data_IF_122018628293
#
_entry.id   IF_122018628293
#
_cell.length_a   1.000
_cell.length_b   1.000
_cell.length_c   1.000
_cell.angle_alpha   90.00
_cell.angle_beta   90.00
_cell.angle_gamma   90.00
#
_symmetry.space_group_name_H-M   'P 1'
#
loop_
_entity.id
_entity.type
_entity.pdbx_description
1 polymer ?
#
# COMPACT_ATOMS: atom_id res chain seq x y z
N UNK A 1 -36.50 -21.04 32.78
CA UNK A 1 -36.95 -21.03 31.12
C UNK A 1 -36.32 -19.72 31.02
N UNK A 2 -36.44 -18.25 31.08
CA UNK A 2 -35.69 -17.44 30.81
C UNK A 2 -34.17 -16.82 30.12
N UNK A 3 -33.62 -17.84 31.10
CA UNK A 3 -31.74 -17.71 31.11
C UNK A 3 -31.73 -18.15 29.78
N UNK A 4 -32.13 -19.70 29.34
CA UNK A 4 -32.30 -20.43 28.26
C UNK A 4 -32.70 -19.87 26.87
N UNK A 5 -33.58 -18.89 26.92
CA UNK A 5 -34.13 -18.08 26.21
C UNK A 5 -33.56 -17.37 25.30
N UNK A 6 -32.09 -15.98 26.44
CA UNK A 6 -31.64 -15.30 26.38
C UNK A 6 -30.29 -15.91 25.86
N UNK A 7 -29.82 -17.22 26.49
CA UNK A 7 -28.46 -17.85 25.73
C UNK A 7 -29.03 -18.23 24.43
N UNK A 8 -30.07 -18.51 23.57
CA UNK A 8 -30.28 -18.93 22.48
C UNK A 8 -30.60 -18.03 21.16
N UNK A 9 -30.77 -16.77 21.75
CA UNK A 9 -31.27 -15.46 21.27
C UNK A 9 -29.76 -14.93 20.97
N UNK A 10 -28.77 -14.91 22.19
CA UNK A 10 -27.54 -14.60 22.00
C UNK A 10 -26.61 -15.13 20.83
N UNK A 11 -26.81 -17.04 20.79
CA UNK A 11 -26.20 -17.76 20.15
C UNK A 11 -26.57 -17.01 18.85
N UNK A 12 -27.81 -17.41 18.55
CA UNK A 12 -28.55 -16.74 16.69
C UNK A 12 -28.44 -15.83 16.40
N UNK A 13 -27.88 -14.29 17.36
CA UNK A 13 -27.19 -13.26 16.59
C UNK A 13 -25.72 -13.53 16.64
N UNK A 14 -25.33 -14.26 17.31
CA UNK A 14 -23.61 -14.39 16.93
C UNK A 14 -23.74 -15.13 15.48
N UNK A 15 -24.53 -16.04 15.12
CA UNK A 15 -24.61 -16.60 14.14
C UNK A 15 -25.21 -15.97 12.73
N UNK A 16 -26.05 -14.57 13.30
CA UNK A 16 -25.90 -14.31 12.45
C UNK A 16 -25.34 -13.17 11.38
N UNK A 17 -24.40 -12.56 12.84
CA UNK A 17 -23.19 -11.96 12.62
C UNK A 17 -22.33 -12.34 11.73
N UNK A 18 -21.37 -13.56 11.87
CA UNK A 18 -20.60 -14.68 10.83
C UNK A 18 -21.44 -14.68 9.63
N UNK A 19 -22.79 -15.05 9.51
CA UNK A 19 -23.21 -14.96 8.42
C UNK A 19 -23.54 -13.81 7.21
N UNK A 20 -23.40 -12.44 7.80
CA UNK A 20 -23.64 -11.26 7.40
C UNK A 20 -22.08 -11.08 6.73
N UNK A 21 -20.92 -11.36 8.08
CA UNK A 21 -19.37 -11.02 7.35
C UNK A 21 -18.88 -11.90 6.37
N UNK A 22 -19.66 -13.65 6.75
CA UNK A 22 -19.33 -14.02 5.17
C UNK A 22 -19.67 -13.39 3.82
N UNK A 23 -21.18 -13.52 3.90
CA UNK A 23 -22.09 -12.64 2.68
C UNK A 23 -21.31 -11.37 2.52
N UNK A 24 -20.69 -10.29 3.16
CA UNK A 24 -20.05 -9.06 3.00
C UNK A 24 -18.73 -9.66 2.44
N UNK A 25 -17.82 -10.21 3.11
CA UNK A 25 -16.96 -10.26 1.80
C UNK A 25 -17.08 -11.11 0.89
N UNK A 26 -18.05 -12.05 0.47
CA UNK A 26 -18.74 -12.25 -0.81
C UNK A 26 -18.75 -11.22 -1.90
N UNK A 27 -19.76 -10.23 -1.28
CA UNK A 27 -19.89 -8.94 -2.41
C UNK A 27 -19.13 -8.17 -2.73
N UNK A 28 -18.09 -8.32 -2.50
CA UNK A 28 -16.79 -7.18 -2.58
C UNK A 28 -16.27 -7.21 -4.30
N UNK A 29 -16.20 -6.23 -5.22
CA UNK A 29 -15.22 -6.55 -6.42
C UNK A 29 -14.02 -7.29 -6.39
N UNK A 30 -13.93 -7.57 -7.78
CA UNK A 30 -12.55 -7.97 -7.72
C UNK A 30 -11.04 -7.46 -7.58
N UNK A 31 -10.65 -7.69 -6.41
CA UNK A 31 -9.42 -6.92 -5.84
C UNK A 31 -9.62 -5.89 -4.77
N UNK A 32 -10.89 -5.74 -4.40
CA UNK A 32 -11.43 -5.21 -3.02
C UNK A 32 -11.08 -5.82 -2.04
N UNK A 33 -10.80 -5.69 -0.36
CA UNK A 33 -10.48 -6.14 0.44
C UNK A 33 -12.12 -5.31 1.50
N UNK A 34 -12.54 -6.37 1.98
CA UNK A 34 -13.51 -5.77 3.34
C UNK A 34 -12.80 -5.25 4.41
N UNK A 35 -13.23 -4.04 5.28
CA UNK A 35 -12.80 -3.50 6.18
C UNK A 35 -13.17 -4.79 7.35
N UNK A 36 -11.96 -4.43 8.10
CA UNK A 36 -12.06 -5.25 9.56
C UNK A 36 -14.02 -4.51 10.69
N UNK A 37 -14.12 -3.62 10.23
CA UNK A 37 -15.34 -2.65 10.95
C UNK A 37 -16.35 -3.03 10.01
N UNK A 38 -17.29 -4.06 10.62
CA UNK A 38 -18.60 -4.05 10.38
C UNK A 38 -19.81 -3.60 11.18
N UNK A 39 -20.90 -2.99 10.65
CA UNK A 39 -21.46 -2.21 11.77
C UNK A 39 -22.55 -3.20 11.60
N UNK A 40 -22.99 -3.29 12.62
CA UNK A 40 -24.27 -4.27 12.73
C UNK A 40 -25.77 -3.39 13.20
N UNK A 41 -26.57 -3.30 12.60
CA UNK A 41 -28.05 -2.71 12.81
C UNK A 41 -28.37 -3.99 14.26
N UNK A 42 -29.22 -3.27 14.99
CA UNK A 42 -29.82 -3.41 15.69
C UNK A 42 -30.58 -4.76 15.52
N UNK A 43 -31.07 -6.21 16.39
CA UNK A 43 -31.44 -7.25 15.96
C UNK A 43 -33.46 -6.62 16.13
N UNK A 44 -33.84 -7.08 14.89
CA UNK A 44 -35.26 -7.26 15.14
C UNK A 44 -36.03 -8.75 15.30
N UNK A 45 -36.63 -9.17 16.01
CA UNK A 45 -37.12 -10.10 16.22
C UNK A 45 -38.86 -10.19 16.12
N UNK A 46 -39.16 -11.29 15.64
CA UNK A 46 -40.91 -11.35 15.47
C UNK A 46 -41.43 -12.58 16.29
N UNK A 47 -41.58 -13.13 17.12
CA UNK A 47 -42.77 -14.18 17.23
C UNK A 47 -44.28 -14.31 16.93
N UNK A 48 -44.59 -15.29 17.05
CA UNK A 48 -45.94 -15.63 16.61
C UNK A 48 -46.50 -16.09 18.20
N UNK A 49 -46.05 -15.83 19.13
CA UNK A 49 -46.34 -16.14 20.99
C UNK A 49 -46.05 -15.10 21.56
N UNK A 50 -46.76 -14.63 21.98
CA UNK A 50 -46.47 -13.66 23.71
C UNK A 50 -45.81 -13.94 24.80
N UNK A 51 -44.59 -13.37 25.22
CA UNK A 51 -44.54 -13.67 26.09
C UNK A 51 -45.49 -14.42 27.74
N UNK A 52 -44.90 -15.10 28.04
CA UNK A 52 -46.25 -15.77 29.18
C UNK A 52 -46.56 -17.14 28.50
N UNK A 53 -47.00 -17.04 26.95
CA UNK A 53 -47.99 -18.21 26.94
C UNK A 53 -47.32 -19.37 27.14
N UNK A 54 -48.07 -20.72 27.69
CA UNK A 54 -47.34 -22.16 28.14
C UNK A 54 -47.79 -22.71 26.60
N UNK A 55 -47.05 -22.85 26.03
CA UNK A 55 -46.35 -23.60 24.97
C UNK A 55 -45.03 -24.53 24.87
N UNK A 56 -44.96 -25.68 24.39
CA UNK A 56 -44.15 -26.44 24.13
C UNK A 56 -42.90 -26.14 23.70
N UNK A 57 -43.34 -25.12 22.25
CA UNK A 57 -42.39 -24.48 21.27
C UNK A 57 -43.56 -23.46 20.28
N UNK A 58 -42.35 -22.58 19.96
CA UNK A 58 -42.71 -21.30 19.08
C UNK A 58 -41.67 -21.38 17.96
N UNK A 59 -42.37 -20.58 17.26
CA UNK A 59 -41.22 -19.96 16.30
C UNK A 59 -41.22 -18.75 16.38
N UNK A 60 -39.76 -18.32 15.80
CA UNK A 60 -39.61 -16.80 15.82
C UNK A 60 -38.32 -16.48 14.65
N UNK A 61 -38.50 -15.38 14.15
CA UNK A 61 -37.36 -14.47 13.34
C UNK A 61 -36.96 -13.75 13.84
N UNK A 62 -35.35 -13.74 13.29
CA UNK A 62 -34.49 -12.53 13.82
C UNK A 62 -34.29 -12.23 12.64
N UNK A 63 -33.99 -10.92 12.60
CA UNK A 63 -33.44 -10.31 11.45
C UNK A 63 -32.44 -9.10 11.77
N UNK A 64 -31.58 -9.16 11.18
CA UNK A 64 -29.79 -7.90 11.20
C UNK A 64 -29.63 -7.46 10.49
N UNK A 65 -29.51 -5.92 10.16
CA UNK A 65 -28.51 -5.88 9.04
C UNK A 65 -27.15 -5.39 9.43
N UNK A 66 -26.52 -5.29 8.72
CA UNK A 66 -24.78 -4.99 8.46
C UNK A 66 -24.68 -4.28 7.56
N UNK A 67 -23.46 -3.64 7.53
CA UNK A 67 -22.35 -2.81 6.65
C UNK A 67 -21.13 -2.58 6.90
N UNK A 68 -20.55 -2.63 5.80
CA UNK A 68 -19.60 -2.53 5.95
C UNK A 68 -18.41 -1.83 4.91
N UNK A 69 -17.19 -1.18 4.94
CA UNK A 69 -17.05 -0.31 3.84
C UNK A 69 -15.53 -1.41 3.23
N UNK A 70 -15.41 -1.16 1.84
CA UNK A 70 -14.77 -1.74 0.69
C UNK A 70 -13.52 -0.90 0.29
N UNK A 71 -12.32 -1.08 0.12
CA UNK A 71 -11.49 -0.63 -0.13
C UNK A 71 -10.52 -0.99 -1.41
N UNK A 72 -9.59 -0.79 -1.99
CA UNK A 72 -8.54 -1.14 -3.41
C UNK A 72 -7.65 -1.42 -2.82
N UNK A 73 -6.64 -2.12 -2.28
CA UNK A 73 -5.51 -2.14 -2.07
C UNK A 73 -4.72 -2.17 -2.49
N UNK A 74 -4.75 -1.94 -4.57
CA UNK A 74 -4.05 -1.05 -5.41
C UNK A 74 -4.31 0.05 -5.01
N UNK A 75 -5.21 0.54 -4.87
CA UNK A 75 -5.05 2.19 -4.87
C UNK A 75 -4.67 2.99 -4.26
N UNK A 76 -4.52 2.34 -2.66
CA UNK A 76 -3.95 2.49 -1.69
C UNK A 76 -2.03 2.27 -1.80
N UNK A 77 -1.81 1.42 -2.43
CA UNK A 77 -0.42 0.95 -2.68
C UNK A 77 -0.38 1.94 -3.89
N UNK A 78 -0.76 2.62 -5.26
CA UNK A 78 -1.18 3.86 -5.69
C UNK A 78 -0.60 4.92 -5.01
N UNK A 79 -1.56 5.84 -4.15
CA UNK A 79 -1.79 6.22 -3.08
C UNK A 79 -0.36 6.86 -2.74
N UNK A 80 0.15 5.63 -1.60
CA UNK A 80 1.84 5.74 -1.31
C UNK A 80 2.76 5.45 -2.14
N UNK A 81 2.54 5.28 -3.50
CA UNK A 81 3.87 5.50 -4.66
C UNK A 81 3.68 6.82 -4.52
N UNK A 82 2.51 7.57 -4.79
CA UNK A 82 2.33 8.52 -5.58
C UNK A 82 2.84 10.12 -4.55
N UNK A 83 2.60 9.95 -3.03
CA UNK A 83 3.24 10.25 -1.76
C UNK A 83 4.57 9.97 -2.30
N UNK A 84 5.52 9.06 -2.00
CA UNK A 84 6.91 8.86 -2.26
C UNK A 84 7.40 9.41 -3.47
N UNK A 85 6.82 9.29 -4.35
CA UNK A 85 7.36 10.07 -5.72
C UNK A 85 7.36 11.82 -6.03
N UNK A 86 6.19 12.35 -5.12
CA UNK A 86 6.30 13.76 -4.37
C UNK A 86 7.49 13.85 -3.20
N UNK A 87 7.82 13.62 -2.76
CA UNK A 87 8.84 13.40 -1.88
C UNK A 87 10.29 13.13 -2.60
N UNK A 88 10.37 12.83 -3.31
CA UNK A 88 12.17 12.29 -4.25
C UNK A 88 12.84 13.46 -4.85
N UNK A 89 14.24 14.17 -4.27
CA UNK A 89 14.87 15.21 -4.63
C UNK A 89 14.65 15.02 -6.10
N UNK A 90 14.65 16.33 -6.78
CA UNK A 90 14.63 16.39 -8.06
C UNK A 90 15.56 15.51 -8.84
N UNK A 91 17.07 15.62 -8.23
CA UNK A 91 17.85 14.66 -8.11
C UNK A 91 18.00 13.37 -8.46
N UNK A 92 17.07 13.06 -8.14
CA UNK A 92 16.60 11.51 -8.29
C UNK A 92 15.56 10.94 -8.74
N UNK A 93 15.69 10.12 -8.66
CA UNK A 93 14.27 9.15 -9.03
C UNK A 93 14.28 7.63 -8.82
N UNK A 94 12.90 7.58 -8.40
CA UNK A 94 12.39 6.20 -7.78
C UNK A 94 12.43 5.02 -8.98
N UNK A 95 13.41 3.98 -8.71
CA UNK A 95 13.84 3.05 -9.37
C UNK A 95 12.35 2.42 -9.72
N UNK A 96 11.83 1.96 -10.96
CA UNK A 96 11.09 1.28 -11.11
C UNK A 96 10.92 -0.71 -11.05
N UNK A 97 12.20 -0.58 -11.47
CA UNK A 97 12.42 -2.37 -11.20
C UNK A 97 12.43 -2.65 -9.74
N UNK A 98 12.23 -1.67 -9.07
CA UNK A 98 12.52 -2.30 -7.08
C UNK A 98 11.05 -2.08 -6.33
N UNK A 99 10.17 -3.13 -6.40
CA UNK A 99 9.25 -2.97 -5.89
C UNK A 99 9.17 -2.20 -4.38
N UNK A 100 8.55 -1.31 -4.99
CA UNK A 100 7.81 -0.68 -3.65
C UNK A 100 7.48 -1.01 -2.16
N UNK A 101 7.95 -1.45 -1.16
CA UNK A 101 7.22 -1.98 0.02
C UNK A 101 6.28 -1.03 0.70
N UNK A 102 5.04 -1.70 0.95
CA UNK A 102 4.04 -0.45 1.54
C UNK A 102 3.36 -1.38 2.89
N UNK A 103 3.78 -0.80 3.63
CA UNK A 103 2.72 -1.54 5.02
C UNK A 103 2.35 -0.72 5.47
N UNK A 104 1.08 -1.23 5.48
CA UNK A 104 -0.38 -0.34 5.86
C UNK A 104 -1.15 -1.06 7.04
N UNK A 105 -2.23 -0.32 7.90
CA UNK A 105 -3.57 -0.63 8.54
C UNK A 105 -4.48 0.57 8.24
N UNK A 106 -5.76 0.10 8.79
CA UNK A 106 -6.80 1.29 8.44
C UNK A 106 -6.69 1.65 10.28
N UNK A 107 -6.36 3.09 10.17
CA UNK A 107 -6.04 4.01 11.62
C UNK A 107 -8.15 4.12 12.08
N UNK A 108 -9.00 4.36 11.10
CA UNK A 108 -10.12 4.66 11.66
C UNK A 108 -11.15 4.80 10.14
N UNK A 109 -11.98 3.71 10.31
CA UNK A 109 -13.48 3.34 9.51
C UNK A 109 -14.65 4.12 9.98
N UNK A 110 -14.82 5.16 9.46
CA UNK A 110 -15.87 5.97 9.84
C UNK A 110 -17.03 5.81 9.40
N UNK A 111 -18.43 5.37 9.40
CA UNK A 111 -19.33 5.69 8.78
C UNK A 111 -19.77 6.80 7.47
N UNK A 112 -19.54 6.39 6.09
CA UNK A 112 -19.97 6.97 5.32
C UNK A 112 -19.04 7.06 3.84
N UNK A 113 -18.21 6.05 4.60
CA UNK A 113 -17.38 5.46 3.14
C UNK A 113 -16.03 6.16 3.29
N UNK A 114 -15.58 6.89 4.31
CA UNK A 114 -14.23 7.65 4.60
C UNK A 114 -12.98 6.49 5.58
N UNK A 115 -12.36 6.32 4.94
CA UNK A 115 -10.96 5.31 5.67
C UNK A 115 -9.83 6.38 5.95
N UNK A 116 -9.41 6.11 7.10
CA UNK A 116 -8.14 6.52 7.24
C UNK A 116 -7.14 5.22 7.47
N UNK A 117 -5.97 5.79 6.14
CA UNK A 117 -5.15 4.75 6.14
C UNK A 117 -3.71 4.95 7.26
N UNK A 118 -2.95 4.49 7.29
CA UNK A 118 -1.75 4.82 8.68
C UNK A 118 -0.40 3.39 8.06
N UNK A 119 0.60 4.26 6.99
CA UNK A 119 1.02 3.30 6.89
C UNK A 119 2.58 3.65 6.58
N UNK A 120 3.52 3.39 6.06
CA UNK A 120 4.92 3.08 5.63
C UNK A 120 5.21 2.37 4.71
N UNK A 121 5.69 3.56 3.50
CA UNK A 121 6.30 3.16 2.50
C UNK A 121 8.21 3.26 2.19
N UNK A 122 8.68 2.07 1.75
CA UNK A 122 10.04 2.35 1.17
C UNK A 122 9.76 1.91 -0.02
N UNK A 123 11.01 2.43 -0.89
CA UNK A 123 11.71 2.25 -2.27
C UNK A 123 13.27 2.93 -2.17
N UNK A 124 13.32 2.59 -3.31
CA UNK A 124 15.27 2.82 -3.38
C UNK A 124 14.84 4.00 -4.35
N UNK A 125 15.82 4.75 -4.42
CA UNK A 125 15.76 6.10 -5.46
C UNK A 125 17.63 5.82 -5.85
N UNK A 126 17.72 6.27 -6.98
CA UNK A 126 18.76 6.36 -8.02
C UNK A 126 19.16 7.75 -8.48
N UNK A 127 20.41 8.47 -8.58
CA UNK A 127 20.44 9.43 -8.57
C UNK A 127 19.58 9.84 -10.50
N UNK A 128 19.20 10.75 -10.96
CA UNK A 128 18.65 11.01 -12.20
C UNK A 128 19.67 11.05 -13.08
N UNK A 129 20.10 10.77 -13.51
CA UNK A 129 21.15 10.50 -15.00
C UNK A 129 20.46 11.06 -15.92
N UNK A 130 21.11 12.21 -16.44
CA UNK A 130 20.76 12.38 -18.31
C UNK A 130 21.63 11.52 -18.86
N UNK A 131 20.97 10.46 -20.00
CA UNK A 131 21.48 9.89 -20.44
C UNK A 131 22.06 10.33 -21.68
N UNK A 132 21.53 11.35 -22.93
CA UNK A 132 21.50 12.07 -23.76
C UNK A 132 23.24 13.28 -23.61
N UNK A 133 23.25 13.80 -22.32
CA UNK A 133 23.61 14.53 -21.99
C UNK A 133 24.95 13.46 -21.44
N UNK A 134 25.19 12.20 -20.95
CA UNK A 134 26.37 11.22 -20.77
C UNK A 134 26.58 10.87 -22.28
N UNK A 135 26.14 10.47 -22.79
CA UNK A 135 26.20 10.12 -24.27
C UNK A 135 26.72 10.58 -25.26
N UNK A 136 26.10 12.27 -25.38
CA UNK A 136 27.29 13.50 -25.99
C UNK A 136 28.81 13.86 -25.64
N UNK A 137 29.06 13.47 -24.13
CA UNK A 137 30.23 13.88 -23.41
C UNK A 137 30.89 12.45 -23.72
N UNK A 138 30.44 11.54 -23.96
CA UNK A 138 31.98 10.38 -23.85
C UNK A 138 31.82 9.82 -25.68
N UNK A 139 30.95 10.47 -26.46
CA UNK A 139 30.94 10.23 -27.67
C UNK A 139 32.21 10.22 -28.42
N UNK A 140 33.08 9.37 -28.91
CA UNK A 140 34.54 9.78 -30.42
C UNK A 140 35.70 10.21 -29.04
N UNK A 141 35.23 10.07 -27.70
CA UNK A 141 36.61 10.11 -26.91
C UNK A 141 37.50 9.04 -26.72
N UNK A 142 38.94 9.17 -26.49
CA UNK A 142 39.51 8.02 -25.55
C UNK A 142 38.77 7.25 -24.32
N UNK A 143 38.94 6.21 -24.57
CA UNK A 143 37.97 5.22 -23.27
C UNK A 143 38.82 5.84 -22.24
N UNK A 144 39.93 6.11 -21.94
CA UNK A 144 40.07 6.40 -20.67
C UNK A 144 39.87 7.66 -20.18
N UNK A 145 39.59 8.76 -21.07
CA UNK A 145 38.56 9.69 -20.85
C UNK A 145 37.04 10.02 -20.36
N UNK A 146 36.83 8.77 -21.71
CA UNK A 146 35.13 8.47 -20.89
C UNK A 146 34.95 7.22 -19.83
N UNK A 147 35.80 7.44 -19.51
CA UNK A 147 35.75 6.40 -18.35
C UNK A 147 35.92 7.08 -16.98
N UNK A 148 37.10 7.85 -17.04
CA UNK A 148 37.04 9.07 -16.06
C UNK A 148 36.07 9.90 -15.92
N UNK A 149 35.67 10.64 -16.72
CA UNK A 149 34.62 11.56 -16.99
C UNK A 149 33.14 10.66 -16.40
N UNK A 150 32.70 9.44 -16.99
CA UNK A 150 31.91 8.31 -16.04
C UNK A 150 32.22 7.98 -14.51
N UNK A 151 33.14 7.99 -13.90
CA UNK A 151 33.93 7.84 -12.43
C UNK A 151 33.23 8.98 -11.79
N UNK A 152 33.24 9.60 -12.32
CA UNK A 152 32.52 11.25 -11.29
C UNK A 152 31.29 11.52 -11.69
N UNK A 153 30.66 10.77 -12.11
CA UNK A 153 28.99 10.82 -11.78
C UNK A 153 28.86 9.95 -10.81
N UNK A 154 27.38 10.63 -9.80
CA UNK A 154 27.05 10.13 -8.88
C UNK A 154 26.74 8.65 -8.30
N UNK A 155 27.96 7.41 -9.22
CA UNK A 155 27.14 5.90 -9.26
C UNK A 155 28.67 4.77 -8.48
N UNK A 156 28.24 4.42 -8.15
CA UNK A 156 29.28 3.33 -7.83
C UNK A 156 29.87 2.70 -8.02
N UNK A 157 30.28 2.19 -9.55
CA UNK A 157 31.16 1.82 -10.53
C UNK A 157 30.99 1.88 -11.75
N UNK A 158 31.77 2.07 -12.39
CA UNK A 158 31.45 1.68 -14.25
C UNK A 158 32.54 0.82 -14.73
N UNK A 159 31.50 -0.01 -15.99
CA UNK A 159 32.30 -1.04 -16.40
C UNK A 159 31.88 -0.75 -17.71
N UNK A 160 32.97 -0.04 -18.88
CA UNK A 160 32.43 -0.02 -20.32
C UNK A 160 32.94 -1.78 -21.41
N UNK A 161 32.20 -2.29 -21.68
CA UNK A 161 32.00 -3.11 -22.31
C UNK A 161 32.06 -3.00 -23.85
N UNK A 162 32.80 -3.41 -24.66
CA UNK A 162 33.14 -3.20 -25.97
C UNK A 162 32.60 -4.44 -26.75
N UNK A 163 32.11 -4.03 -27.90
CA UNK A 163 31.47 -5.12 -29.11
C UNK A 163 31.57 -4.41 -30.45
N UNK A 164 32.36 -5.08 -31.49
CA UNK A 164 32.55 -6.80 -31.13
C UNK A 164 34.01 -6.84 -31.12
N UNK A 165 34.56 -5.56 -31.22
CA UNK A 165 36.38 -5.03 -31.07
C UNK A 165 36.38 -4.36 -29.92
N UNK A 166 37.62 -4.50 -29.17
CA UNK A 166 38.25 -3.27 -28.25
C UNK A 166 38.85 -2.54 -28.93
N UNK A 167 38.17 -1.51 -28.97
CA UNK A 167 38.78 0.05 -29.36
C UNK A 167 39.22 1.30 -28.72
N UNK A 168 40.36 1.59 -29.10
CA UNK A 168 40.98 2.84 -28.25
C UNK A 168 40.40 3.98 -27.81
N UNK A 169 38.77 3.81 -28.91
CA UNK A 169 38.13 5.14 -28.68
C UNK A 169 36.76 4.60 -28.76
N UNK A 170 35.84 5.55 -28.17
CA UNK A 170 34.62 5.40 -28.16
C UNK A 170 33.91 5.53 -29.20
N UNK A 171 32.55 4.85 -30.01
CA UNK A 171 31.75 5.19 -31.15
C UNK A 171 31.88 6.64 -31.76
N UNK A 172 31.76 6.89 -32.50
CA UNK A 172 31.34 8.22 -33.06
C UNK A 172 29.99 8.63 -32.88
N UNK A 173 28.86 6.98 -33.26
CA UNK A 173 27.87 7.43 -33.31
C UNK A 173 27.39 7.43 -31.71
N UNK A 174 26.41 8.16 -31.90
CA UNK A 174 25.49 8.01 -30.28
C UNK A 174 25.13 7.05 -30.20
N UNK A 175 24.28 6.42 -31.11
CA UNK A 175 22.97 5.45 -31.32
C UNK A 175 23.85 4.19 -31.11
N UNK A 176 25.10 4.02 -31.07
CA UNK A 176 26.10 2.70 -30.66
C UNK A 176 26.45 2.45 -29.27
N UNK A 177 26.10 3.72 -28.32
CA UNK A 177 26.51 3.88 -27.29
C UNK A 177 24.81 3.35 -26.61
N UNK A 178 25.51 2.31 -25.66
CA UNK A 178 24.16 1.85 -24.77
C UNK A 178 24.41 2.44 -23.32
N UNK A 179 23.58 2.38 -22.28
CA UNK A 179 23.76 3.37 -20.80
C UNK A 179 23.14 1.83 -20.11
N UNK A 180 23.49 1.05 -19.47
CA UNK A 180 22.76 0.54 -18.64
C UNK A 180 23.29 0.29 -16.85
N UNK A 181 21.94 0.33 -16.40
CA UNK A 181 22.67 0.39 -14.94
C UNK A 181 21.70 -0.74 -14.69
N UNK A 182 22.99 -0.82 -13.71
CA UNK A 182 22.59 -2.13 -12.49
C UNK A 182 22.39 -1.52 -11.27
N UNK A 183 21.48 -2.04 -10.79
CA UNK A 183 21.18 -1.41 -9.14
C UNK A 183 21.66 -2.54 -7.92
N UNK A 184 22.37 -2.44 -7.07
CA UNK A 184 23.17 -3.23 -6.37
C UNK A 184 22.15 -2.78 -5.14
N UNK A 185 20.94 -4.08 -4.92
CA UNK A 185 20.37 -3.36 -3.64
C UNK A 185 21.36 -3.57 -2.32
N UNK A 186 21.20 -2.49 -1.88
CA UNK A 186 22.31 -2.74 -0.75
C UNK A 186 21.03 -2.62 0.30
N UNK A 187 21.32 -3.04 1.25
CA UNK A 187 20.14 -3.58 2.67
C UNK A 187 19.62 -1.71 2.35
N UNK A 188 18.58 -1.36 2.90
CA UNK A 188 17.92 -0.47 2.50
C UNK A 188 18.27 0.16 4.29
N UNK A 189 18.67 1.22 4.22
CA UNK A 189 19.11 1.90 4.96
C UNK A 189 17.66 2.49 6.09
N UNK A 190 17.15 2.07 7.00
CA UNK A 190 15.27 2.29 7.62
C UNK A 190 15.36 3.79 7.80
N UNK A 191 14.80 4.64 6.84
CA UNK A 191 14.39 5.76 6.75
C UNK A 191 13.37 6.11 7.81
N UNK A 192 13.75 6.26 8.58
CA UNK A 192 12.19 5.90 9.97
C UNK A 192 11.67 7.70 9.75
N UNK A 193 10.80 7.37 8.84
CA UNK A 193 10.01 8.72 8.81
C UNK A 193 8.80 8.43 9.64
N UNK A 194 9.16 8.55 11.01
CA UNK A 194 8.57 9.13 12.14
C UNK A 194 7.39 10.31 11.79
N UNK A 195 6.57 10.20 11.26
CA UNK A 195 5.53 11.30 11.82
C UNK A 195 5.09 10.91 13.24
N UNK A 196 5.68 12.41 13.84
CA UNK A 196 5.34 12.35 15.24
C UNK A 196 3.84 13.07 14.49
N UNK A 197 2.86 12.73 15.19
CA UNK A 197 1.34 13.56 15.26
C UNK A 197 1.86 14.62 15.88
N UNK A 198 1.28 15.87 15.99
CA UNK A 198 1.34 16.94 17.12
C UNK A 198 0.80 16.54 18.26
N UNK A 199 1.27 16.34 19.07
CA UNK A 199 0.28 16.09 20.68
C UNK A 199 -0.82 17.61 20.67
N UNK A 200 -1.73 17.11 21.09
CA UNK A 200 -3.06 17.94 21.45
C UNK A 200 -2.03 18.80 22.69
N UNK A 201 -2.11 20.08 22.84
CA UNK A 201 -1.92 20.70 23.95
C UNK A 201 -2.96 20.83 24.82
N UNK A 202 -2.47 20.73 26.35
CA UNK A 202 -3.95 20.67 27.61
C UNK A 202 -3.92 21.86 27.46
N UNK A 203 -5.22 22.01 26.88
CA UNK A 203 -6.44 23.19 27.91
C UNK A 203 -6.29 23.37 29.06
N UNK A 204 -5.58 24.63 29.56
CA UNK A 204 -5.69 24.59 30.78
C UNK A 204 -7.38 25.54 31.23
N UNK A 205 -8.40 24.89 31.95
CA UNK A 205 -9.56 26.13 32.35
C UNK A 205 -9.25 26.81 34.17
N UNK A 206 -10.16 28.00 33.67
CA UNK A 206 -9.40 28.76 34.83
C UNK A 206 -10.51 28.17 35.89
#
# INVERSE_FOLDING_TARGET
MAMKMRQSLAQLEQELHQAIAQTLVGSGQPGEKLSETIIYGPPQYTTDHQPNDKIPTFSGTMTVSGEGDFYSDSDVQKAFQTYLSQRVPNDQQLLTESPIQVTYRILNDTQGGNMTFVGSAAAYVAPRLDEAKIRAQIVGRPLAQARFYLERLPIRSVAIKEQPMSLPLMPLLIGRISLHYIVQSGAPAPTTAGATAPSPSPHASP
#
